data_IF_988943328504
#
_entry.id   IF_988943328504
#
_cell.length_a   1.000
_cell.length_b   1.000
_cell.length_c   1.000
_cell.angle_alpha   90.00
_cell.angle_beta   90.00
_cell.angle_gamma   90.00
#
_symmetry.space_group_name_H-M   'P 1'
#
loop_
_entity.id
_entity.type
_entity.pdbx_description
1 polymer ?
#
# COMPACT_ATOMS: atom_id res chain seq x y z
N UNK A 1 -1.69 -22.25 -1.49
CA UNK A 1 -1.81 -22.03 0.04
C UNK A 1 -0.42 -21.72 0.07
N UNK A 2 -0.13 -20.09 0.27
CA UNK A 2 1.67 -19.99 0.69
C UNK A 2 1.99 -20.04 2.23
N UNK A 3 3.18 -20.66 2.21
CA UNK A 3 3.31 -21.45 4.16
C UNK A 3 3.20 -19.66 4.68
N UNK A 4 4.06 -20.28 5.22
CA UNK A 4 4.56 -18.83 6.58
C UNK A 4 5.45 -17.85 5.29
N UNK A 5 5.27 -16.49 5.90
CA UNK A 5 6.07 -15.57 4.52
C UNK A 5 6.81 -15.10 6.13
N UNK A 6 7.85 -15.30 5.90
CA UNK A 6 8.84 -14.59 6.64
C UNK A 6 9.99 -13.29 6.35
N UNK A 7 9.67 -11.98 6.81
CA UNK A 7 10.85 -10.81 6.36
C UNK A 7 12.00 -11.28 6.70
N UNK A 8 13.19 -10.59 6.03
CA UNK A 8 14.58 -10.87 6.45
C UNK A 8 15.03 -10.83 7.88
N UNK A 9 14.43 -9.92 8.85
CA UNK A 9 14.87 -10.27 10.40
C UNK A 9 13.95 -11.73 10.71
N UNK A 10 13.29 -12.20 10.44
CA UNK A 10 12.96 -13.75 11.00
C UNK A 10 11.45 -13.46 11.40
N UNK A 11 10.86 -12.47 10.98
CA UNK A 11 9.52 -11.71 11.76
C UNK A 11 8.26 -12.51 10.77
N UNK A 12 7.15 -13.26 11.38
CA UNK A 12 6.64 -14.09 10.23
C UNK A 12 5.19 -12.73 10.20
N UNK A 13 4.93 -12.42 8.53
CA UNK A 13 3.90 -11.84 8.47
C UNK A 13 2.06 -12.48 7.92
N UNK A 14 1.38 -12.22 8.79
CA UNK A 14 -0.02 -12.29 8.75
C UNK A 14 -0.49 -12.49 7.57
N UNK A 15 -1.59 -13.13 6.43
CA UNK A 15 -1.75 -12.43 5.63
C UNK A 15 -3.47 -13.59 5.83
N UNK A 16 -3.92 -13.27 4.63
CA UNK A 16 -5.60 -13.69 4.47
C UNK A 16 -5.35 -13.62 2.87
N UNK A 17 -5.20 -15.13 2.34
CA UNK A 17 -5.73 -15.31 0.44
C UNK A 17 -7.22 -15.74 0.34
N UNK A 18 -7.48 -15.07 -0.69
CA UNK A 18 -8.68 -14.79 -1.05
C UNK A 18 -8.31 -15.76 -2.40
N UNK A 19 -9.52 -16.93 -2.46
CA UNK A 19 -9.03 -17.75 -4.03
C UNK A 19 -9.96 -16.52 -5.30
N UNK A 20 -8.90 -16.40 -6.30
CA UNK A 20 -9.86 -16.17 -7.56
C UNK A 20 -10.24 -17.34 -8.59
N UNK A 21 -10.20 -17.29 -9.53
CA UNK A 21 -10.55 -18.06 -10.94
C UNK A 21 -8.99 -19.53 -10.65
N UNK A 22 -9.07 -20.83 -10.41
CA UNK A 22 -8.68 -21.67 -10.39
C UNK A 22 -7.05 -21.52 -11.21
N UNK A 23 -7.52 -21.23 -12.30
CA UNK A 23 -6.30 -21.36 -13.39
C UNK A 23 -5.43 -19.94 -13.60
N UNK A 24 -6.36 -18.66 -12.76
CA UNK A 24 -5.29 -17.72 -12.48
C UNK A 24 -4.08 -17.89 -12.45
N UNK A 25 -3.19 -17.31 -13.02
CA UNK A 25 -1.51 -16.56 -12.73
C UNK A 25 -1.45 -15.31 -12.17
N UNK A 26 -2.85 -14.23 -12.06
CA UNK A 26 -2.88 -13.33 -11.46
C UNK A 26 -2.85 -13.05 -9.76
N UNK A 27 -2.01 -12.05 -9.52
CA UNK A 27 -2.03 -12.34 -7.94
C UNK A 27 -2.40 -10.65 -7.72
N UNK A 28 -3.18 -9.93 -6.57
CA UNK A 28 -3.35 -8.58 -6.37
C UNK A 28 -2.94 -8.69 -4.69
N UNK A 29 -1.80 -8.19 -4.69
CA UNK A 29 -1.20 -8.01 -3.25
C UNK A 29 -1.79 -6.64 -2.50
N UNK A 30 -2.43 -6.29 -1.11
CA UNK A 30 -3.10 -5.48 -0.78
C UNK A 30 -1.70 -4.78 0.42
N UNK A 31 -1.49 -3.81 0.40
CA UNK A 31 -0.23 -3.24 1.65
C UNK A 31 -1.35 -2.02 2.14
N UNK A 32 -1.33 -1.93 3.74
CA UNK A 32 -2.22 -0.88 4.48
C UNK A 32 -1.42 0.01 4.91
N UNK A 33 -1.68 0.98 5.36
CA UNK A 33 -0.88 2.54 5.69
C UNK A 33 -0.81 2.49 7.40
N UNK A 34 -0.21 3.48 7.83
CA UNK A 34 -0.01 3.87 9.11
C UNK A 34 -1.08 3.00 10.00
N UNK A 35 -0.76 2.47 10.96
CA UNK A 35 -1.30 2.05 12.36
C UNK A 35 -2.53 1.17 11.79
N UNK A 36 -2.47 0.91 10.46
CA UNK A 36 -3.46 0.14 9.46
C UNK A 36 -3.05 -1.38 10.09
N UNK A 37 -4.09 -2.46 8.89
CA UNK A 37 -3.48 -4.36 9.53
C UNK A 37 -4.52 -4.03 7.69
N UNK A 38 -4.26 -5.86 7.64
CA UNK A 38 -4.88 -6.35 6.76
C UNK A 38 -6.60 -6.50 6.48
N UNK A 39 -7.01 -6.05 8.25
CA UNK A 39 -8.35 -6.34 8.34
C UNK A 39 -9.16 -5.01 8.14
N UNK A 40 -8.25 -3.81 7.91
CA UNK A 40 -9.03 -3.04 8.22
C UNK A 40 -10.38 -2.99 6.60
N UNK A 41 -12.13 -2.44 7.37
CA UNK A 41 -13.01 -3.18 5.85
C UNK A 41 -12.95 -2.57 4.09
N UNK A 42 -12.38 -1.58 4.07
CA UNK A 42 -12.18 -1.55 2.98
C UNK A 42 -10.78 -2.37 2.27
N UNK A 43 -10.16 -2.44 2.85
CA UNK A 43 -8.75 -3.75 2.60
C UNK A 43 -9.78 -5.11 2.01
N UNK A 44 -10.85 -5.66 3.10
CA UNK A 44 -11.20 -6.70 2.88
C UNK A 44 -12.34 -7.02 2.22
N UNK A 45 -13.24 -6.11 1.94
CA UNK A 45 -13.88 -5.39 0.64
C UNK A 45 -13.61 -4.88 -0.36
N UNK A 46 -12.34 -4.38 -0.73
CA UNK A 46 -11.15 -5.06 -2.04
C UNK A 46 -11.11 -6.10 -2.54
N UNK A 47 -10.79 -6.76 -1.25
CA UNK A 47 -9.68 -8.25 -1.71
C UNK A 47 -10.85 -9.04 -1.68
N UNK A 48 -12.06 -9.15 -1.73
CA UNK A 48 -13.09 -9.86 -1.71
C UNK A 48 -13.61 -9.79 -3.10
N UNK A 49 -13.64 -8.27 -3.75
CA UNK A 49 -14.59 -7.77 -4.88
C UNK A 49 -13.14 -8.28 -5.96
N UNK A 50 -11.87 -8.36 -5.67
CA UNK A 50 -10.93 -8.39 -6.81
C UNK A 50 -11.22 -9.97 -6.97
N UNK A 51 -11.22 -10.58 -5.77
CA UNK A 51 -11.19 -12.49 -5.51
C UNK A 51 -12.56 -12.75 -6.61
N UNK A 52 -13.42 -11.89 -5.95
CA UNK A 52 -14.95 -12.48 -6.96
C UNK A 52 -14.95 -12.07 -8.12
N UNK A 53 -14.05 -11.11 -8.54
CA UNK A 53 -13.63 -10.94 -10.12
C UNK A 53 -12.80 -11.98 -11.20
N UNK A 54 -12.07 -13.30 -10.16
CA UNK A 54 -11.71 -14.07 -10.45
C UNK A 54 -10.18 -13.68 -10.47
N UNK A 55 -9.60 -12.87 -9.69
CA UNK A 55 -7.87 -12.69 -9.46
C UNK A 55 -7.86 -13.14 -7.89
N UNK A 56 -6.98 -13.97 -7.75
CA UNK A 56 -6.36 -14.43 -6.77
C UNK A 56 -5.81 -12.62 -6.28
N UNK A 57 -6.47 -13.09 -4.35
CA UNK A 57 -5.89 -11.88 -4.28
C UNK A 57 -5.31 -12.36 -2.93
N UNK A 58 -4.06 -11.63 -2.10
CA UNK A 58 -3.44 -11.41 -0.88
C UNK A 58 -3.24 -9.83 -0.10
N UNK A 59 -3.85 -10.38 0.91
CA UNK A 59 -3.88 -8.78 2.22
C UNK A 59 -2.96 -9.26 3.20
N UNK A 60 -2.08 -8.78 3.38
CA UNK A 60 -1.32 -8.80 4.57
C UNK A 60 -0.83 -7.71 5.46
N UNK A 61 -0.95 -7.77 6.87
CA UNK A 61 0.27 -6.63 7.67
C UNK A 61 1.48 -6.84 7.91
N UNK A 62 2.06 -5.84 7.22
CA UNK A 62 3.20 -5.55 7.74
C UNK A 62 3.95 -5.71 9.16
N UNK A 63 5.37 -6.04 9.41
CA UNK A 63 5.66 -6.33 10.88
C UNK A 63 5.32 -5.50 11.15
N UNK A 64 4.66 -5.87 12.72
CA UNK A 64 4.46 -4.81 14.17
C UNK A 64 2.93 -4.72 13.97
N UNK A 65 2.45 -4.73 12.95
CA UNK A 65 1.22 -4.36 12.73
C UNK A 65 0.05 -5.77 12.62
N UNK A 66 -1.57 -5.36 13.06
CA UNK A 66 -2.22 -6.92 13.27
C UNK A 66 -1.81 -8.25 14.11
N UNK A 67 -1.75 -8.88 13.24
CA UNK A 67 -1.15 -10.28 13.86
C UNK A 67 0.13 -11.04 13.08
N UNK A 68 1.28 -9.46 12.57
CA UNK A 68 2.26 -10.08 12.35
C UNK A 68 3.39 -10.24 13.57
N UNK A 69 4.46 -10.68 13.59
CA UNK A 69 5.58 -10.42 13.96
C UNK A 69 5.71 -9.28 14.31
N UNK A 70 6.91 -8.55 15.18
CA UNK A 70 7.52 -7.46 15.58
C UNK A 70 6.75 -6.83 16.29
N UNK A 71 7.49 -5.38 16.31
CA UNK A 71 7.11 -4.29 17.26
C UNK A 71 6.66 -3.31 16.19
N UNK A 72 5.23 -2.54 16.90
CA UNK A 72 5.05 -1.21 16.23
C UNK A 72 5.50 0.15 16.20
N UNK A 73 6.72 -0.11 17.35
CA UNK A 73 7.60 1.21 17.53
C UNK A 73 8.82 0.61 15.99
N UNK A 74 8.78 -0.31 15.78
CA UNK A 74 9.98 -0.75 14.65
C UNK A 74 9.68 -0.78 13.22
N UNK A 75 8.18 -0.16 12.81
CA UNK A 75 7.80 0.28 11.69
C UNK A 75 8.51 1.12 11.21
N UNK A 76 8.73 0.90 10.06
CA UNK A 76 9.28 2.39 8.88
C UNK A 76 9.37 1.96 7.58
N UNK A 77 9.26 2.55 6.19
CA UNK A 77 8.32 2.58 5.01
C UNK A 77 9.29 1.83 4.72
N UNK A 78 11.00 1.92 4.86
CA UNK A 78 12.29 1.22 4.39
C UNK A 78 12.07 -0.36 5.02
N UNK A 79 11.76 -0.64 6.51
CA UNK A 79 11.14 -2.26 6.49
C UNK A 79 9.98 -2.44 6.27
N UNK A 80 8.98 -1.70 5.96
CA UNK A 80 7.62 -2.24 4.92
C UNK A 80 8.06 -2.72 3.87
N UNK A 81 8.93 -1.91 3.16
CA UNK A 81 9.69 -2.39 1.59
C UNK A 81 10.61 -3.64 2.10
N UNK A 82 11.07 -4.20 2.72
CA UNK A 82 11.85 -5.27 3.05
C UNK A 82 10.46 -6.33 3.42
N UNK A 83 9.76 -5.91 3.90
CA UNK A 83 8.26 -7.29 4.07
C UNK A 83 7.55 -7.25 3.11
N UNK A 84 7.92 -6.24 1.96
CA UNK A 84 6.43 -6.08 0.77
C UNK A 84 8.00 -7.54 0.26
N UNK A 85 9.31 -7.16 0.02
CA UNK A 85 10.09 -8.21 -0.93
C UNK A 85 9.45 -9.95 -0.47
N UNK A 86 9.83 -9.86 0.65
CA UNK A 86 9.47 -11.20 1.28
C UNK A 86 7.90 -11.71 0.59
N UNK A 87 6.95 -10.82 0.67
CA UNK A 87 5.53 -11.62 -0.19
C UNK A 87 6.10 -12.12 -1.83
N UNK A 88 6.21 -10.78 -2.17
CA UNK A 88 6.63 -11.17 -3.53
C UNK A 88 7.50 -11.92 -3.79
N UNK A 89 8.68 -12.67 -2.99
CA UNK A 89 9.29 -13.49 -3.11
C UNK A 89 8.63 -14.70 -3.50
N UNK A 90 7.65 -14.54 -1.97
CA UNK A 90 6.64 -15.97 -2.37
C UNK A 90 5.72 -16.07 -3.20
N UNK A 91 5.49 -14.98 -3.42
CA UNK A 91 4.33 -14.90 -4.67
C UNK A 91 4.94 -15.43 -6.56
N UNK A 92 6.31 -14.81 -6.27
CA UNK A 92 7.02 -15.06 -7.59
C UNK A 92 7.38 -17.07 -7.40
N UNK A 93 8.17 -17.21 -6.07
CA UNK A 93 8.19 -18.91 -6.04
C UNK A 93 6.89 -19.86 -6.59
N UNK A 94 5.84 -19.17 -6.56
CA UNK A 94 4.22 -19.88 -6.65
C UNK A 94 4.28 -19.82 -8.03
N UNK A 95 4.83 -19.06 -8.79
CA UNK A 95 4.34 -18.93 -10.08
C UNK A 95 3.42 -17.50 -10.41
N UNK A 96 3.44 -16.87 -9.57
CA UNK A 96 2.18 -15.40 -9.39
C UNK A 96 3.12 -14.12 -10.46
N UNK A 97 2.01 -13.86 -11.11
CA UNK A 97 2.29 -12.57 -11.82
C UNK A 97 1.53 -11.72 -11.01
N UNK A 98 2.26 -10.62 -10.23
CA UNK A 98 1.78 -9.41 -9.05
C UNK A 98 1.55 -7.60 -9.89
N UNK A 99 0.29 -7.71 -9.01
CA UNK A 99 -0.21 -6.59 -8.75
C UNK A 99 -0.11 -6.07 -7.70
N UNK A 100 0.91 -4.80 -7.19
CA UNK A 100 0.53 -4.18 -5.94
C UNK A 100 -0.07 -3.07 -5.47
N UNK A 101 -1.55 -3.12 -4.28
CA UNK A 101 -1.88 -1.89 -4.33
C UNK A 101 -1.46 -1.95 -3.25
N UNK A 102 -1.09 -0.66 -2.91
CA UNK A 102 -0.70 0.35 -1.43
C UNK A 102 -1.71 1.47 -1.35
N UNK A 103 -1.95 1.28 0.12
CA UNK A 103 -2.69 2.35 0.97
C UNK A 103 -2.51 3.08 1.67
N UNK A 104 -2.19 4.84 1.54
CA UNK A 104 -1.18 5.79 2.44
C UNK A 104 0.20 5.51 2.50
N UNK A 105 0.74 4.90 3.34
CA UNK A 105 1.83 4.39 3.70
C UNK A 105 2.55 3.49 3.06
N UNK A 106 1.46 2.68 3.09
CA UNK A 106 1.54 1.22 1.59
C UNK A 106 1.66 1.82 0.37
N UNK A 107 1.52 3.11 -0.06
CA UNK A 107 1.30 3.48 -1.32
C UNK A 107 3.28 3.85 -1.93
N UNK A 108 3.31 4.99 -0.52
CA UNK A 108 4.60 4.97 -0.64
C UNK A 108 5.92 3.83 -0.82
N UNK A 109 5.60 3.01 -0.04
CA UNK A 109 5.84 1.52 0.15
C UNK A 109 5.98 0.81 -1.46
N UNK A 110 4.90 0.85 -1.77
CA UNK A 110 4.49 0.28 -3.28
C UNK A 110 5.55 1.20 -4.02
N UNK A 111 5.79 2.32 -4.09
CA UNK A 111 6.34 2.95 -5.33
C UNK A 111 8.03 3.05 -5.38
N UNK A 112 8.73 2.53 -4.01
CA UNK A 112 10.01 2.75 -3.84
C UNK A 112 10.38 0.92 -4.03
N UNK A 113 9.36 0.11 -3.79
CA UNK A 113 9.68 -1.09 -3.93
C UNK A 113 9.92 -1.56 -5.60
N UNK A 114 8.27 -0.60 -6.48
CA UNK A 114 8.53 -0.86 -7.78
C UNK A 114 9.33 0.03 -8.54
N UNK A 115 9.99 0.95 -7.65
CA UNK A 115 11.25 1.56 -8.85
C UNK A 115 12.47 0.21 -8.51
N UNK A 116 12.41 -0.21 -7.98
CA UNK A 116 14.02 -1.16 -7.19
C UNK A 116 13.35 -3.04 -7.79
N UNK A 117 12.51 -3.11 -8.12
CA UNK A 117 11.92 -4.71 -7.79
C UNK A 117 11.00 -4.82 -9.30
N UNK A 118 11.59 -5.58 -10.15
CA UNK A 118 10.52 -5.71 -11.30
C UNK A 118 10.16 -7.19 -11.27
N UNK A 119 9.55 -7.70 -10.14
CA UNK A 119 8.34 -8.30 -9.87
C UNK A 119 7.28 -7.55 -9.84
N UNK A 120 6.99 -7.01 -9.41
CA UNK A 120 6.04 -5.43 -9.76
C UNK A 120 6.07 -5.60 -10.86
N UNK A 121 4.53 -5.98 -11.57
CA UNK A 121 4.50 -6.02 -13.05
C UNK A 121 3.10 -5.13 -12.93
N UNK A 122 2.07 -4.42 -11.99
CA UNK A 122 1.20 -3.43 -11.89
C UNK A 122 0.85 -2.74 -10.72
N UNK A 123 1.07 -1.50 -10.73
CA UNK A 123 1.16 -0.73 -9.72
C UNK A 123 0.06 -0.16 -9.27
N UNK A 124 -0.65 -0.08 -7.87
CA UNK A 124 -1.92 0.89 -7.87
C UNK A 124 -1.57 1.10 -6.51
N UNK A 125 -1.95 2.74 -6.48
CA UNK A 125 -1.64 3.63 -5.40
C UNK A 125 -3.12 3.83 -4.71
N UNK A 126 -3.50 3.75 -3.68
CA UNK A 126 -4.87 4.02 -2.60
C UNK A 126 -4.64 5.10 -2.49
N UNK A 127 -5.02 6.14 -2.49
CA UNK A 127 -4.68 7.64 -1.42
C UNK A 127 -3.07 7.50 -0.82
N UNK A 128 -2.19 7.28 -2.22
CA UNK A 128 -1.18 6.84 -1.79
C UNK A 128 0.00 8.31 -1.06
N UNK A 129 0.53 8.29 -0.63
CA UNK A 129 1.25 9.26 0.40
C UNK A 129 2.99 9.30 -0.88
N UNK A 130 3.03 10.66 -1.12
CA UNK A 130 3.83 10.73 -2.17
C UNK A 130 5.29 11.52 -0.84
N UNK A 131 4.89 12.62 -0.30
CA UNK A 131 5.74 13.66 0.74
C UNK A 131 5.76 12.92 2.14
N UNK A 132 6.65 12.31 2.15
CA UNK A 132 6.50 11.74 3.62
C UNK A 132 7.14 12.30 4.96
N UNK A 133 8.14 13.82 4.35
CA UNK A 133 8.49 14.47 5.73
C UNK A 133 7.53 15.58 5.64
N UNK A 134 6.56 15.85 4.81
CA UNK A 134 5.52 17.04 4.75
C UNK A 134 4.17 15.99 5.73
N UNK A 135 4.58 15.08 5.52
CA UNK A 135 3.10 14.17 5.78
C UNK A 135 3.59 13.63 7.50
N UNK A 136 4.72 13.89 7.77
CA UNK A 136 5.17 13.67 9.23
C UNK A 136 4.95 15.03 9.71
N UNK A 137 5.69 15.75 9.11
CA UNK A 137 5.77 17.60 9.87
C UNK A 137 3.93 17.99 10.23
N UNK A 138 3.07 17.52 9.37
CA UNK A 138 1.61 17.65 9.42
C UNK A 138 0.69 17.30 10.57
N UNK A 139 1.33 15.77 10.25
CA UNK A 139 0.48 14.56 11.28
C UNK A 139 1.05 14.65 13.10
N UNK A 140 2.20 14.84 12.96
CA UNK A 140 3.36 14.35 14.18
C UNK A 140 4.42 15.35 14.19
N UNK A 141 4.00 16.40 13.62
CA UNK A 141 5.47 17.64 13.79
C UNK A 141 4.86 18.05 15.57
N UNK A 142 4.16 18.05 15.95
CA UNK A 142 4.03 18.66 17.50
C UNK A 142 4.25 17.49 18.75
N UNK A 143 4.45 16.32 18.10
CA UNK A 143 4.42 15.11 18.92
C UNK A 143 5.99 14.78 19.35
N UNK A 144 6.41 14.70 20.20
CA UNK A 144 7.76 14.08 20.87
C UNK A 144 7.95 12.49 20.33
N UNK A 145 9.16 12.18 19.58
CA UNK A 145 9.18 11.12 19.30
C UNK A 145 9.78 10.44 20.39
N UNK A 146 10.08 8.68 20.84
CA UNK A 146 9.52 7.94 21.89
C UNK A 146 9.09 8.24 23.41
N UNK A 147 8.49 9.37 22.89
CA UNK A 147 7.52 9.74 24.39
C UNK A 147 5.89 9.87 24.08
N UNK A 148 5.62 10.67 22.68
CA UNK A 148 4.18 10.69 22.01
C UNK A 148 3.77 9.33 21.30
N UNK A 149 2.51 9.27 20.77
CA UNK A 149 1.55 8.20 20.22
C UNK A 149 0.91 9.12 19.47
N UNK A 150 1.09 8.38 18.13
CA UNK A 150 0.63 8.47 16.70
C UNK A 150 -1.31 9.03 16.79
N UNK A 151 -1.64 10.12 16.69
CA UNK A 151 -2.94 10.82 16.74
C UNK A 151 -3.62 10.33 17.99
N UNK A 152 -2.89 10.42 19.28
CA UNK A 152 -2.82 10.25 20.63
C UNK A 152 -3.71 8.70 21.45
N UNK A 153 -3.49 8.14 20.14
CA UNK A 153 -3.63 6.10 20.06
C UNK A 153 -2.43 5.60 21.10
N UNK A 154 -2.38 5.55 22.23
CA UNK A 154 -1.68 5.00 22.86
C UNK A 154 -1.11 3.39 22.72
N UNK A 155 -1.89 2.56 21.65
CA UNK A 155 -1.28 1.32 21.23
C UNK A 155 -0.53 1.78 19.91
N UNK A 156 -0.32 3.06 19.61
CA UNK A 156 0.74 3.49 18.31
C UNK A 156 1.86 4.54 18.98
N UNK A 157 2.83 4.01 19.29
CA UNK A 157 3.90 5.04 19.88
C UNK A 157 4.20 5.54 18.65
N UNK A 158 5.09 6.58 18.46
CA UNK A 158 5.50 7.49 17.59
C UNK A 158 7.03 6.85 17.95
N UNK A 159 7.75 6.56 17.13
CA UNK A 159 9.12 6.31 17.17
C UNK A 159 9.94 7.04 16.55
N UNK A 160 11.12 7.06 17.22
CA UNK A 160 12.70 7.94 16.81
C UNK A 160 12.51 7.30 15.27
N UNK A 161 12.71 5.83 15.43
CA UNK A 161 13.00 5.08 13.48
C UNK A 161 12.13 5.61 12.59
N UNK A 162 10.59 5.78 13.14
CA UNK A 162 9.83 6.25 12.41
C UNK A 162 9.55 7.54 11.61
N UNK A 163 10.24 8.73 12.46
CA UNK A 163 10.57 10.16 12.25
C UNK A 163 11.42 10.28 10.99
N UNK A 164 13.08 9.63 11.72
CA UNK A 164 13.92 9.90 10.28
C UNK A 164 14.05 9.16 9.79
N UNK A 165 12.77 8.03 9.66
CA UNK A 165 12.76 7.32 8.27
C UNK A 165 12.13 8.54 7.01
N UNK A 166 10.85 8.69 7.51
CA UNK A 166 10.42 9.18 6.72
C UNK A 166 10.48 11.11 6.49
N UNK A 167 11.44 11.46 7.20
CA UNK A 167 12.71 12.86 6.89
C UNK A 167 13.58 11.96 6.02
N UNK A 168 14.17 10.89 6.43
CA UNK A 168 15.42 10.54 4.91
C UNK A 168 14.55 10.31 3.69
N UNK A 169 14.15 9.66 4.02
CA UNK A 169 13.05 9.45 2.46
C UNK A 169 12.67 10.66 1.92
N UNK A 170 12.01 11.87 2.56
CA UNK A 170 11.45 12.96 2.62
C UNK A 170 10.25 12.94 1.16
N UNK A 171 10.82 12.11 0.18
CA UNK A 171 9.32 12.37 -0.66
C UNK A 171 9.65 11.22 -2.11
N UNK A 172 8.76 10.49 -2.43
CA UNK A 172 8.96 9.44 -3.13
C UNK A 172 9.19 10.01 -4.80
N UNK A 173 8.89 11.37 -5.34
CA UNK A 173 8.72 12.02 -6.37
C UNK A 173 9.47 11.80 -7.08
N UNK A 174 11.00 11.16 -6.79
CA UNK A 174 11.77 10.67 -7.66
C UNK A 174 11.83 9.50 -8.30
N UNK A 175 11.38 8.07 -7.32
CA UNK A 175 10.95 7.28 -7.73
C UNK A 175 9.91 7.06 -8.40
N UNK A 176 8.90 7.63 -8.42
CA UNK A 176 7.49 8.23 -9.17
C UNK A 176 7.82 8.08 -10.94
N UNK A 177 8.99 8.91 -11.06
CA UNK A 177 9.50 9.42 -12.19
C UNK A 177 10.16 8.20 -12.64
N UNK A 178 10.53 6.82 -12.50
CA UNK A 178 11.33 5.94 -12.81
C UNK A 178 10.26 4.75 -12.65
N UNK A 179 8.74 4.85 -12.48
CA UNK A 179 7.80 3.47 -12.35
C UNK A 179 7.63 3.66 -14.27
N UNK A 180 8.01 2.13 -14.55
CA UNK A 180 7.60 1.84 -15.93
C UNK A 180 6.75 1.08 -15.93
N UNK A 181 5.78 0.25 -15.20
CA UNK A 181 4.62 -0.54 -15.10
C UNK A 181 3.61 0.04 -15.61
N UNK A 182 2.58 0.01 -15.52
CA UNK A 182 1.25 0.42 -15.24
C UNK A 182 0.70 0.45 -14.24
N UNK A 183 0.31 1.71 -14.15
CA UNK A 183 0.54 2.27 -12.66
C UNK A 183 -1.25 3.46 -12.57
N UNK A 184 -1.73 2.55 -11.48
CA UNK A 184 -3.44 2.96 -11.42
C UNK A 184 -3.75 4.12 -9.91
N UNK A 185 -3.67 5.39 -10.00
CA UNK A 185 -3.75 6.21 -8.88
C UNK A 185 -5.16 6.39 -8.50
N UNK A 186 -5.76 6.22 -7.61
CA UNK A 186 -6.94 6.39 -6.76
C UNK A 186 -7.18 7.42 -5.78
N UNK A 187 -7.38 8.73 -5.82
CA UNK A 187 -7.86 9.66 -4.79
C UNK A 187 -9.01 10.06 -3.88
N UNK A 188 -9.55 9.94 -3.34
CA UNK A 188 -10.65 10.98 -2.56
C UNK A 188 -10.17 12.58 -2.85
N UNK A 189 -11.22 13.34 -3.12
CA UNK A 189 -11.08 14.77 -3.54
C UNK A 189 -11.34 15.36 -1.90
N UNK A 190 -11.64 14.32 -0.45
CA UNK A 190 -12.26 15.07 0.54
C UNK A 190 -11.09 14.36 1.42
N UNK A 191 -9.75 13.70 0.94
CA UNK A 191 -9.16 13.28 1.86
C UNK A 191 -8.24 14.33 2.65
N UNK A 192 -8.36 14.69 3.87
CA UNK A 192 -7.80 15.65 4.71
C UNK A 192 -6.28 14.85 5.40
N UNK A 193 -6.08 13.57 5.43
CA UNK A 193 -4.69 12.59 5.74
C UNK A 193 -3.50 12.51 4.77
N UNK A 194 -3.74 12.43 3.92
CA UNK A 194 -2.69 12.36 2.50
C UNK A 194 -4.18 13.13 1.30
N UNK A 195 -3.30 14.88 1.28
CA UNK A 195 -3.81 14.96 0.36
C UNK A 195 -3.64 15.14 -1.11
N UNK A 196 -5.36 14.92 -1.98
CA UNK A 196 -5.49 14.75 -3.69
C UNK A 196 -3.89 15.22 -4.72
N UNK A 197 -3.18 16.34 -3.93
CA UNK A 197 -2.00 16.88 -4.53
C UNK A 197 -0.77 15.84 -4.42
N UNK A 198 -0.88 14.81 -3.50
CA UNK A 198 0.52 13.84 -3.08
C UNK A 198 0.03 12.75 -4.79
N UNK A 199 -1.13 12.56 -4.97
CA UNK A 199 -1.52 11.65 -6.38
C UNK A 199 -1.60 12.41 -7.36
N UNK A 200 -1.76 13.70 -7.54
CA UNK A 200 -1.57 14.56 -8.56
C UNK A 200 0.07 14.63 -9.15
N UNK A 201 0.67 15.34 -8.08
CA UNK A 201 2.25 15.06 -8.29
C UNK A 201 2.53 13.93 -8.91
N UNK A 202 2.41 12.48 -8.12
CA UNK A 202 2.81 11.26 -8.66
C UNK A 202 2.47 10.92 -9.90
N UNK A 203 0.86 11.44 -10.48
CA UNK A 203 0.61 11.38 -12.02
C UNK A 203 1.14 12.19 -12.83
N UNK A 204 1.46 13.39 -12.38
CA UNK A 204 2.58 13.91 -13.24
C UNK A 204 4.14 13.85 -13.55
N UNK A 205 4.77 13.27 -12.60
CA UNK A 205 6.16 12.22 -12.79
C UNK A 205 6.23 11.08 -13.55
N UNK A 206 4.81 10.01 -13.56
CA UNK A 206 4.89 8.77 -14.02
C UNK A 206 4.98 9.01 -15.50
N UNK A 207 5.53 7.45 -16.03
CA UNK A 207 5.36 7.28 -17.02
C UNK A 207 4.10 7.01 -17.83
N UNK A 208 3.71 6.50 -18.96
CA UNK A 208 2.78 5.70 -19.45
C UNK A 208 3.18 4.63 -19.68
N UNK A 209 2.35 3.47 -19.49
CA UNK A 209 0.59 3.67 -18.87
C UNK A 209 0.51 4.52 -17.88
N UNK A 210 -0.11 5.03 -17.26
CA UNK A 210 -0.65 5.76 -15.99
C UNK A 210 -2.27 6.11 -16.37
N UNK A 211 -2.84 6.10 -15.18
CA UNK A 211 -4.19 6.36 -14.57
C UNK A 211 -4.11 7.37 -13.09
N UNK A 212 -5.12 8.13 -13.38
CA UNK A 212 -5.80 8.93 -12.40
C UNK A 212 -7.20 8.71 -11.55
N UNK A 213 -7.70 8.50 -10.83
CA UNK A 213 -9.19 8.55 -10.39
C UNK A 213 -9.78 8.82 -9.46
N UNK A 214 -9.68 10.27 -9.39
CA UNK A 214 -10.28 10.96 -8.52
C UNK A 214 -11.60 10.82 -7.84
N UNK A 215 -12.33 10.71 -6.68
CA UNK A 215 -13.14 10.00 -6.72
C UNK A 215 -13.63 11.19 -5.35
N UNK A 216 -14.96 11.70 -6.10
CA UNK A 216 -15.59 12.95 -5.09
C UNK A 216 -16.29 12.75 -3.96
N UNK A 217 -15.92 13.77 -3.00
CA UNK A 217 -16.49 13.27 -1.91
C UNK A 217 -15.94 11.90 -0.64
N UNK A 218 -14.98 11.06 -1.41
CA UNK A 218 -14.53 10.40 -1.25
C UNK A 218 -13.13 10.84 0.14
N UNK A 219 -12.90 10.55 1.31
CA UNK A 219 -11.91 10.54 2.42
C UNK A 219 -10.96 9.56 2.22
N UNK A 220 -9.76 9.55 2.98
CA UNK A 220 -8.59 8.90 3.20
C UNK A 220 -9.07 7.51 3.21
N UNK A 221 -9.96 6.42 4.12
CA UNK A 221 -10.08 5.48 3.89
C UNK A 221 -11.30 4.32 3.38
N UNK A 222 -11.66 5.67 1.91
CA UNK A 222 -12.70 5.68 0.90
C UNK A 222 -14.17 5.12 1.87
N UNK A 223 -14.07 5.22 2.74
CA UNK A 223 -15.33 5.34 3.41
C UNK A 223 -16.94 5.85 3.09
N UNK A 224 -18.19 5.08 3.56
CA UNK A 224 -19.57 5.26 2.90
C UNK A 224 -19.43 5.34 1.41
N UNK A 225 -19.64 6.54 0.60
CA UNK A 225 -19.87 6.74 -0.68
C UNK A 225 -18.45 6.48 -1.22
N UNK A 226 -17.75 6.76 -0.63
CA UNK A 226 -15.99 6.41 -1.65
C UNK A 226 -15.56 5.17 -2.17
N UNK A 227 -16.37 4.21 -1.53
CA UNK A 227 -15.78 2.22 -1.01
C UNK A 227 -16.04 2.05 -2.56
N UNK A 228 -17.70 2.22 -3.08
CA UNK A 228 -18.04 1.17 -4.12
C UNK A 228 -17.11 1.90 -5.37
N UNK A 229 -17.33 3.49 -5.64
CA UNK A 229 -16.40 3.85 -6.79
C UNK A 229 -14.96 3.27 -6.81
N UNK A 230 -14.01 3.60 -5.25
CA UNK A 230 -13.18 2.94 -5.47
C UNK A 230 -12.25 1.11 -5.97
N UNK A 231 -13.48 0.35 -5.30
CA UNK A 231 -13.46 -0.69 -5.79
C UNK A 231 -14.10 -0.93 -7.44
N UNK A 232 -15.17 -0.13 -7.74
CA UNK A 232 -15.15 -0.35 -9.15
C UNK A 232 -13.76 0.01 -10.02
N UNK A 233 -13.53 1.38 -9.99
CA UNK A 233 -12.00 1.93 -10.31
C UNK A 233 -11.26 0.60 -10.40
N UNK A 234 -10.30 0.13 -9.39
CA UNK A 234 -9.74 -0.85 -9.16
C UNK A 234 -10.21 -2.05 -10.48
N UNK A 235 -11.27 -3.19 -9.80
CA UNK A 235 -11.63 -3.71 -10.56
C UNK A 235 -11.56 -3.44 -12.62
N UNK A 236 -12.04 -2.35 -12.99
CA UNK A 236 -12.53 -1.96 -13.88
C UNK A 236 -10.89 -1.78 -14.70
N UNK A 237 -9.92 -1.29 -13.98
CA UNK A 237 -8.65 -0.87 -14.77
C UNK A 237 -8.10 -2.15 -14.70
N UNK A 238 -7.57 -3.20 -13.75
CA UNK A 238 -7.15 -4.95 -13.76
C UNK A 238 -7.75 -5.14 -15.04
N UNK A 239 -9.56 -6.03 -15.00
CA UNK A 239 -9.62 -6.00 -15.96
C UNK A 239 -9.21 -5.51 -17.41
N UNK A 240 -8.89 -4.31 -17.72
CA UNK A 240 -7.80 -4.05 -19.06
C UNK A 240 -6.77 -4.22 -19.33
N UNK A 241 -5.81 -4.22 -18.16
CA UNK A 241 -4.13 -4.08 -18.01
C UNK A 241 -3.93 -5.90 -17.71
N UNK A 242 -4.86 -6.60 -16.97
CA UNK A 242 -4.23 -7.61 -17.17
C UNK A 242 -4.49 -9.01 -18.26
N UNK A 243 -5.40 -8.17 -19.34
CA UNK A 243 -5.77 -8.75 -21.16
C UNK A 243 -4.90 -8.79 -21.30
N UNK A 244 -3.69 -8.35 -21.59
CA UNK A 244 -2.80 -7.93 -22.22
C UNK A 244 -1.50 -8.50 -22.87
#
# INVERSE_FOLDING_TARGET
MFGLIKNQSGETLDYTFHQGLADSLDLFIIGHGVTGNKDRPFVVALAEAVANAGIHTLRFSFAGNGSSEGKFRDCTISKEVEDLQAVLTTAVDNGYRVTYAGHSMGGAVGVLATAQDSRIQFLISLAGMVNTEKFYETEFGEEIPDKGCMWEETDYPLSSKFADDLRAIQTTAPQAAQISVPWLLVHGTTDDVVLIDDSREAYSLATEPKKLVEIDGANHVFSESGLQPMIEAVISWLKDSLKR
#
